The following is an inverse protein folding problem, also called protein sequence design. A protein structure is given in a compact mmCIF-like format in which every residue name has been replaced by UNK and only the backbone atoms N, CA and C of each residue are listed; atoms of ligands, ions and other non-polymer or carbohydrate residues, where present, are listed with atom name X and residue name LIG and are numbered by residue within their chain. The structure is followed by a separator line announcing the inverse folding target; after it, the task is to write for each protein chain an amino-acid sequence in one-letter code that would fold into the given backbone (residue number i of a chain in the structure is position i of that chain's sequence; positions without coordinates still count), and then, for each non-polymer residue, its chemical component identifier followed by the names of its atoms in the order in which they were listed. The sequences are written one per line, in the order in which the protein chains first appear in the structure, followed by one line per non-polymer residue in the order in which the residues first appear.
data_IF_423101348280
#
_entry.id   IF_423101348280
#
_cell.length_a   1.000
_cell.length_b   1.000
_cell.length_c   1.000
_cell.angle_alpha   90.00
_cell.angle_beta   90.00
_cell.angle_gamma   90.00
#
_symmetry.space_group_name_H-M   'P 1'
#
loop_
_entity.id
_entity.type
_entity.pdbx_description
1 polymer ?
#
# COMPACT_ATOMS: atom_id res chain seq x y z
N UNK A 1 -21.00 9.34 -16.49
CA UNK A 1 -21.05 9.20 -15.78
C UNK A 1 -22.30 9.71 -14.97
N UNK A 2 -22.75 9.44 -13.83
CA UNK A 2 -24.42 9.02 -13.51
C UNK A 2 -23.65 10.03 -11.54
N UNK A 3 -23.87 11.00 -11.41
CA UNK A 3 -23.70 11.61 -9.91
C UNK A 3 -23.21 10.27 -9.02
N UNK A 4 -24.04 9.27 -8.96
CA UNK A 4 -24.35 8.03 -7.80
C UNK A 4 -22.98 7.53 -8.10
N UNK A 5 -22.46 7.38 -9.57
CA UNK A 5 -21.41 6.46 -10.06
C UNK A 5 -20.14 7.38 -9.23
N UNK A 6 -19.83 8.73 -9.23
CA UNK A 6 -19.11 9.89 -9.30
C UNK A 6 -18.69 9.51 -7.73
N UNK A 7 -20.04 9.35 -7.11
CA UNK A 7 -19.78 9.57 -5.32
C UNK A 7 -19.08 8.05 -4.98
N UNK A 8 -19.70 7.24 -5.64
CA UNK A 8 -18.89 5.55 -5.39
C UNK A 8 -17.77 5.20 -5.75
N UNK A 9 -16.96 6.03 -7.20
CA UNK A 9 -15.71 6.17 -7.44
C UNK A 9 -15.04 6.63 -6.67
N UNK A 10 -15.24 7.75 -5.90
CA UNK A 10 -14.79 8.78 -5.07
C UNK A 10 -14.11 8.30 -3.76
N UNK A 11 -15.24 7.21 -3.50
CA UNK A 11 -14.89 6.40 -2.25
C UNK A 11 -14.13 5.45 -2.25
N UNK A 12 -14.31 4.44 -3.38
CA UNK A 12 -13.49 3.44 -3.71
C UNK A 12 -11.58 3.91 -3.66
N UNK A 13 -11.83 5.20 -4.88
CA UNK A 13 -10.85 5.64 -4.46
C UNK A 13 -9.82 6.81 -3.64
N UNK A 14 -10.32 7.22 -2.60
CA UNK A 14 -10.37 7.56 -1.28
C UNK A 14 -9.80 6.25 -0.37
N UNK A 15 -10.47 5.28 -0.31
CA UNK A 15 -9.48 3.70 0.81
C UNK A 15 -8.82 3.42 -0.45
N UNK A 16 -8.36 3.23 -1.89
CA UNK A 16 -7.64 3.22 -2.07
C UNK A 16 -5.88 3.78 -1.81
N UNK A 17 -6.39 5.21 -1.79
CA UNK A 17 -5.37 6.42 -2.03
C UNK A 17 -4.55 5.97 -0.31
N UNK A 18 -5.34 5.34 0.96
CA UNK A 18 -5.56 5.67 2.58
C UNK A 18 -4.79 4.66 2.08
N UNK A 19 -4.82 3.26 1.71
CA UNK A 19 -4.14 2.05 1.59
C UNK A 19 -2.74 1.99 1.14
N UNK A 20 -2.49 2.57 0.07
CA UNK A 20 -1.22 3.93 -0.69
C UNK A 20 -0.25 4.16 0.70
N UNK A 21 -0.89 5.19 0.94
CA UNK A 21 -0.26 5.80 1.91
C UNK A 21 0.25 5.37 3.20
N UNK A 22 -0.61 4.09 3.88
CA UNK A 22 -0.24 3.02 4.84
C UNK A 22 0.94 2.26 4.26
N UNK A 23 1.34 1.67 3.37
CA UNK A 23 2.38 0.91 2.71
C UNK A 23 3.30 2.03 2.19
N UNK A 24 3.58 2.87 1.97
CA UNK A 24 4.64 3.63 2.03
C UNK A 24 4.74 4.23 3.59
N UNK A 25 4.11 4.52 4.29
CA UNK A 25 4.89 5.15 5.61
C UNK A 25 5.19 3.58 6.18
N UNK A 26 4.85 2.24 5.64
CA UNK A 26 5.20 1.35 6.36
C UNK A 26 6.47 0.78 6.03
N UNK A 27 6.97 1.12 4.58
CA UNK A 27 8.14 1.35 3.94
C UNK A 27 8.92 2.17 4.46
N UNK A 28 8.63 3.64 4.48
CA UNK A 28 9.49 4.21 5.15
C UNK A 28 9.73 4.65 6.59
N UNK A 29 9.29 3.51 7.26
CA UNK A 29 9.25 3.10 8.74
C UNK A 29 10.03 1.74 8.89
N UNK A 30 10.13 0.89 7.77
CA UNK A 30 11.23 -0.24 7.85
C UNK A 30 12.52 0.14 6.95
N UNK A 31 12.51 1.05 6.23
CA UNK A 31 14.02 1.62 5.43
C UNK A 31 14.80 2.53 6.73
N UNK A 32 13.97 3.02 7.54
CA UNK A 32 14.43 4.16 8.46
C UNK A 32 14.89 3.00 9.70
N UNK A 33 14.44 1.97 10.16
CA UNK A 33 14.83 0.91 11.26
C UNK A 33 15.79 0.22 10.52
N UNK A 34 15.71 -0.02 9.57
CA UNK A 34 16.86 -0.76 8.95
C UNK A 34 18.37 -0.18 8.97
N UNK A 35 18.55 1.14 7.99
CA UNK A 35 19.43 2.18 8.21
C UNK A 35 19.46 2.47 9.39
N UNK A 36 19.18 3.08 10.46
CA UNK A 36 19.13 3.31 12.02
C UNK A 36 19.40 1.88 12.40
N UNK A 37 18.98 0.61 12.59
CA UNK A 37 19.63 0.17 13.57
C UNK A 37 20.27 -1.18 12.97
N UNK A 38 20.24 -1.46 11.64
CA UNK A 38 21.15 -2.55 11.09
C UNK A 38 22.62 -2.47 11.26
N UNK A 39 23.36 -1.46 12.01
CA UNK A 39 24.69 -1.43 12.29
C UNK A 39 24.80 -2.34 13.70
N UNK A 40 23.53 -2.52 14.43
CA UNK A 40 23.25 -2.24 16.24
C UNK A 40 23.38 -3.44 16.61
N UNK A 41 23.23 -4.80 15.35
CA UNK A 41 23.48 -5.77 15.77
C UNK A 41 21.97 -6.87 14.57
N UNK A 42 22.12 -8.05 14.76
CA UNK A 42 21.54 -9.26 13.77
C UNK A 42 19.82 -8.83 14.19
N UNK A 43 19.20 -8.63 15.13
CA UNK A 43 17.78 -8.45 15.54
C UNK A 43 16.98 -7.14 15.00
N UNK A 44 17.93 -6.25 14.68
CA UNK A 44 17.50 -4.98 14.01
C UNK A 44 17.55 -5.56 12.35
N UNK A 45 18.07 -5.82 11.70
CA UNK A 45 18.42 -6.87 10.35
C UNK A 45 17.04 -7.30 10.28
N UNK A 46 16.89 -8.51 11.08
CA UNK A 46 15.76 -9.28 11.04
C UNK A 46 14.43 -8.90 11.08
N UNK A 47 14.34 -7.83 12.02
CA UNK A 47 12.45 -6.78 12.18
C UNK A 47 12.94 -6.39 11.01
N UNK A 48 13.68 -5.75 9.84
CA UNK A 48 13.43 -4.87 9.13
C UNK A 48 13.37 -5.33 8.01
N UNK A 49 14.02 -6.59 7.68
CA UNK A 49 13.36 -7.18 6.86
C UNK A 49 12.16 -8.07 6.92
N UNK A 50 11.85 -8.33 8.23
CA UNK A 50 10.38 -8.53 7.97
C UNK A 50 9.41 -7.53 8.14
N UNK A 51 9.46 -6.62 8.35
CA UNK A 51 8.47 -4.98 8.27
C UNK A 51 8.46 -5.05 6.77
N UNK A 52 9.79 -4.90 5.96
CA UNK A 52 9.96 -5.25 4.58
C UNK A 52 8.88 -6.24 3.53
N UNK A 53 8.85 -7.48 3.96
CA UNK A 53 8.60 -8.11 3.43
C UNK A 53 7.04 -8.31 3.61
N UNK A 54 6.63 -7.86 5.15
CA UNK A 54 5.06 -7.89 5.45
C UNK A 54 4.55 -6.12 4.18
N UNK A 55 5.05 -5.36 4.09
CA UNK A 55 5.20 -4.50 3.48
C UNK A 55 5.11 -4.49 1.64
N UNK A 56 6.09 -5.48 1.28
CA UNK A 56 5.81 -6.17 -0.02
C UNK A 56 4.08 -6.87 -0.38
N UNK A 57 4.03 -7.88 0.60
CA UNK A 57 2.70 -8.50 0.41
C UNK A 57 1.95 -7.71 0.76
N UNK A 58 1.75 -6.47 1.57
CA UNK A 58 0.44 -5.69 1.65
C UNK A 58 0.79 -4.81 0.00
N UNK A 59 1.80 -4.54 -0.36
CA UNK A 59 1.47 -3.66 -1.93
C UNK A 59 1.41 -4.65 -3.07
N UNK A 60 1.64 -6.02 -2.68
CA UNK A 60 0.77 -6.83 -3.57
C UNK A 60 -0.59 -7.07 -3.97
N UNK A 61 -1.02 -6.85 -2.72
CA UNK A 61 -3.03 -6.59 -2.59
C UNK A 61 -3.77 -5.71 -2.88
N UNK A 62 -2.65 -4.56 -2.66
CA UNK A 62 -2.78 -3.01 -3.21
C UNK A 62 -3.08 -2.97 -4.75
N UNK A 63 -2.06 -3.35 -5.33
CA UNK A 63 -2.19 -3.67 -6.41
C UNK A 63 -2.89 -4.32 -7.44
N UNK A 64 -3.48 -5.89 -7.07
CA UNK A 64 -4.91 -6.56 -7.35
C UNK A 64 -5.81 -5.82 -7.36
N UNK A 65 -5.96 -4.85 -5.93
CA UNK A 65 -7.38 -3.88 -5.46
C UNK A 65 -7.13 -2.87 -6.68
N UNK A 66 -6.11 -2.23 -6.96
CA UNK A 66 -6.07 -0.67 -7.64
C UNK A 66 -6.53 -1.46 -9.29
N UNK A 67 -5.95 -2.98 -9.91
CA UNK A 67 -6.20 -3.14 -11.60
C UNK A 67 -7.64 -3.69 -11.17
N UNK A 68 -8.22 -4.01 -10.12
CA UNK A 68 -9.89 -4.16 -10.48
C UNK A 68 -10.60 -2.97 -10.28
N UNK A 69 -10.23 -2.00 -9.66
CA UNK A 69 -11.03 -0.85 -9.71
C UNK A 69 -10.84 -0.13 -11.51
N UNK A 70 -9.51 -0.80 -11.77
CA UNK A 70 -9.03 0.18 -13.19
C UNK A 70 -10.42 -0.71 -13.96
N UNK A 71 -10.33 -1.65 -14.05
CA UNK A 71 -11.34 -2.69 -14.78
C UNK A 71 -13.03 -2.43 -14.67
N UNK A 72 -13.12 -2.08 -13.57
CA UNK A 72 -14.27 -1.87 -13.22
C UNK A 72 -14.68 -0.15 -13.72
N UNK A 73 -13.77 0.20 -13.66
CA UNK A 73 -13.83 2.01 -14.30
C UNK A 73 -13.93 1.85 -16.26
N UNK A 74 -13.37 0.83 -16.60
CA UNK A 74 -13.55 0.63 -17.81
C UNK A 74 -14.47 -0.09 -18.35
N UNK A 75 -14.85 -1.10 -17.33
CA UNK A 75 -16.60 -1.23 -17.93
C UNK A 75 -17.66 -0.20 -17.65
N UNK A 76 -17.23 0.71 -16.80
CA UNK A 76 -18.55 2.23 -16.70
C UNK A 76 -18.72 2.14 -17.87
N UNK A 77 -19.85 2.77 -18.83
CA UNK A 77 -19.91 3.42 -20.04
C UNK A 77 -19.98 5.43 -20.00
#
# INVERSE_FOLDING_TARGET
MDEATKKDFKTRFTKLTIMLNIIILCFAIGIFVLLRFAPEGTPGLVIGLLLLAAGAVVSISFRKRYIRMKVWLSEQP
#
